data_IF_353309415346
#
_entry.id   IF_353309415346
#
_cell.length_a   1.000
_cell.length_b   1.000
_cell.length_c   1.000
_cell.angle_alpha   90.00
_cell.angle_beta   90.00
_cell.angle_gamma   90.00
#
_symmetry.space_group_name_H-M   'P 1'
#
loop_
_entity.id
_entity.type
_entity.pdbx_description
1 polymer ?
#
# COMPACT_ATOMS: atom_id res chain seq x y z
N UNK A 1 -2.36 -27.03 -20.77
CA UNK A 1 -2.30 -25.57 -20.90
C UNK A 1 -3.34 -25.15 -19.40
N UNK A 2 -3.65 -25.75 -18.58
CA UNK A 2 -4.56 -25.31 -17.14
C UNK A 2 -3.56 -25.24 -16.22
N UNK A 3 -2.08 -26.04 -16.29
CA UNK A 3 -0.92 -25.98 -15.35
C UNK A 3 -0.04 -24.54 -15.49
N UNK A 4 -0.23 -24.37 -16.57
CA UNK A 4 0.46 -22.75 -17.28
C UNK A 4 -0.27 -21.59 -16.56
N UNK A 5 -1.36 -21.85 -16.92
CA UNK A 5 -2.29 -20.55 -16.19
C UNK A 5 -2.51 -20.38 -15.02
N UNK A 6 -2.44 -21.97 -13.89
CA UNK A 6 -2.05 -22.01 -12.57
C UNK A 6 -1.27 -21.17 -11.73
N UNK A 7 -0.08 -21.32 -12.55
CA UNK A 7 1.63 -21.26 -12.34
C UNK A 7 1.59 -19.95 -12.62
N UNK A 8 1.13 -18.92 -13.51
CA UNK A 8 0.94 -17.82 -13.53
C UNK A 8 0.40 -16.82 -13.08
N UNK A 9 -0.66 -17.75 -12.44
CA UNK A 9 -1.58 -16.73 -11.54
C UNK A 9 -0.95 -16.93 -10.21
N UNK A 10 -0.84 -17.86 -9.90
CA UNK A 10 0.34 -18.35 -8.66
C UNK A 10 1.12 -17.15 -8.36
N UNK A 11 1.98 -16.98 -9.23
CA UNK A 11 3.24 -16.18 -9.67
C UNK A 11 2.98 -14.59 -9.19
N UNK A 12 1.79 -14.30 -9.96
CA UNK A 12 1.43 -13.18 -9.87
C UNK A 12 0.77 -12.36 -8.83
N UNK A 13 0.16 -13.44 -8.16
CA UNK A 13 -0.27 -13.39 -6.58
C UNK A 13 0.87 -13.27 -5.58
N UNK A 14 1.74 -14.35 -6.01
CA UNK A 14 2.74 -14.43 -5.20
C UNK A 14 3.76 -13.06 -5.32
N UNK A 15 4.12 -12.30 -6.52
CA UNK A 15 4.57 -11.21 -6.50
C UNK A 15 3.88 -10.09 -5.86
N UNK A 16 2.40 -10.34 -6.04
CA UNK A 16 1.28 -9.54 -5.23
C UNK A 16 1.78 -8.85 -3.72
N UNK A 17 2.17 -10.41 -3.17
CA UNK A 17 1.88 -10.57 -1.73
C UNK A 17 2.95 -9.89 -1.38
N UNK A 18 4.53 -10.26 -1.90
CA UNK A 18 5.68 -10.00 -1.73
C UNK A 18 6.34 -8.57 -1.80
N UNK A 19 5.24 -7.69 -3.00
CA UNK A 19 5.36 -6.67 -3.20
C UNK A 19 5.01 -5.54 -1.79
N UNK A 20 4.01 -5.88 -1.73
CA UNK A 20 3.06 -5.31 -0.75
C UNK A 20 3.16 -4.89 0.29
N UNK A 21 3.57 -6.33 0.83
CA UNK A 21 4.61 -6.86 1.88
C UNK A 21 6.13 -5.67 2.09
N UNK A 22 6.82 -6.21 1.03
CA UNK A 22 7.87 -4.69 1.39
C UNK A 22 6.89 -3.43 1.08
N UNK A 23 6.41 -3.15 0.40
CA UNK A 23 5.86 -1.56 0.84
C UNK A 23 5.53 -1.28 1.99
N UNK A 24 4.42 -1.87 2.70
CA UNK A 24 4.14 -2.23 3.97
C UNK A 24 5.08 -2.12 4.96
N UNK A 25 6.45 -3.23 5.15
CA UNK A 25 7.51 -3.07 5.68
C UNK A 25 8.19 -1.35 5.57
N UNK A 26 8.85 -1.05 4.47
CA UNK A 26 9.09 0.44 4.33
C UNK A 26 8.07 1.78 4.73
N UNK A 27 6.93 1.12 4.90
CA UNK A 27 6.46 2.15 5.72
C UNK A 27 6.11 2.50 6.67
N UNK A 28 5.85 1.29 7.51
CA UNK A 28 6.27 1.04 9.12
C UNK A 28 7.87 1.91 9.43
N UNK A 29 8.54 1.32 8.93
CA UNK A 29 10.03 2.17 8.39
C UNK A 29 10.04 3.35 8.78
N UNK A 30 8.70 3.82 7.71
CA UNK A 30 9.00 5.25 7.29
C UNK A 30 8.00 6.22 8.90
N UNK A 31 7.30 5.23 9.36
CA UNK A 31 6.46 5.62 10.73
C UNK A 31 7.67 5.63 11.82
N UNK A 32 8.59 4.72 11.56
CA UNK A 32 9.35 4.74 12.33
C UNK A 32 10.43 6.02 12.43
N UNK A 33 10.55 6.43 11.60
CA UNK A 33 11.31 7.34 11.21
C UNK A 33 10.68 8.34 11.58
N UNK A 34 9.46 8.80 11.32
CA UNK A 34 8.94 10.12 11.59
C UNK A 34 8.37 10.10 12.86
N UNK A 35 7.97 9.29 13.75
CA UNK A 35 8.26 8.84 15.37
C UNK A 35 9.46 9.27 16.13
N UNK A 36 10.52 8.83 15.79
CA UNK A 36 11.93 8.88 16.08
C UNK A 36 12.20 10.72 16.31
N UNK A 37 11.49 11.67 15.32
CA UNK A 37 11.94 12.65 15.17
C UNK A 37 13.51 13.05 13.93
N UNK A 38 14.02 12.16 13.54
CA UNK A 38 15.06 12.46 13.09
C UNK A 38 14.52 12.81 11.49
N UNK A 39 13.63 12.43 11.15
CA UNK A 39 13.35 12.95 9.63
C UNK A 39 12.45 14.51 9.73
N UNK A 40 13.75 15.77 9.90
CA UNK A 40 13.42 16.78 10.37
C UNK A 40 12.70 17.65 9.02
N UNK A 41 13.08 17.08 7.71
CA UNK A 41 13.17 18.27 6.05
C UNK A 41 11.84 16.92 5.65
N UNK A 42 10.87 16.74 5.93
CA UNK A 42 10.13 15.84 5.63
C UNK A 42 8.83 16.48 5.11
N UNK A 43 8.71 18.34 5.46
CA UNK A 43 7.87 18.96 4.52
C UNK A 43 8.33 19.64 2.93
N UNK A 44 9.58 19.07 3.06
CA UNK A 44 10.28 20.05 1.48
C UNK A 44 10.12 19.06 0.51
N UNK A 45 9.90 17.71 0.73
CA UNK A 45 9.49 16.12 0.25
C UNK A 45 8.52 16.58 -0.41
N UNK A 46 6.73 17.22 0.23
CA UNK A 46 5.65 17.05 0.08
C UNK A 46 5.16 17.19 -1.47
N UNK A 47 6.30 17.89 -1.89
CA UNK A 47 6.07 18.22 -3.72
C UNK A 47 6.05 17.00 -4.26
N UNK A 48 6.84 16.20 -4.08
CA UNK A 48 7.26 14.82 -4.41
C UNK A 48 6.13 13.49 -4.16
N UNK A 49 5.69 13.93 -2.85
CA UNK A 49 4.09 13.07 -2.68
C UNK A 49 3.52 13.42 -3.03
N UNK A 50 2.89 14.75 -3.38
CA UNK A 50 1.64 14.88 -3.65
C UNK A 50 1.90 14.72 -5.43
N UNK A 51 2.81 14.92 -6.16
CA UNK A 51 3.04 13.89 -7.34
C UNK A 51 2.68 12.62 -7.61
N UNK A 52 2.93 12.31 -6.55
CA UNK A 52 2.02 10.19 -6.27
C UNK A 52 1.21 10.58 -6.08
N UNK A 53 0.35 11.20 -5.20
CA UNK A 53 -1.03 11.39 -5.09
C UNK A 53 -1.54 11.61 -6.10
N UNK A 54 -1.28 12.40 -7.10
CA UNK A 54 -1.99 12.87 -8.46
C UNK A 54 -1.66 11.30 -9.22
N UNK A 55 -0.37 10.36 -9.51
CA UNK A 55 -0.59 9.47 -10.35
C UNK A 55 -1.51 8.32 -10.02
N UNK A 56 -1.15 8.46 -8.18
CA UNK A 56 -2.48 7.59 -7.81
C UNK A 56 -4.14 7.44 -8.15
N UNK A 57 -4.44 9.29 -8.15
CA UNK A 57 -5.72 9.23 -8.05
C UNK A 57 -6.39 9.47 -9.93
N UNK A 58 -5.42 9.58 -10.48
CA UNK A 58 -5.23 9.14 -12.12
C UNK A 58 -5.50 7.77 -12.34
N UNK A 59 -4.86 6.57 -11.61
CA UNK A 59 -4.58 5.77 -12.35
C UNK A 59 -6.16 4.98 -11.39
N UNK A 60 -6.40 5.25 -10.15
CA UNK A 60 -7.56 5.07 -9.55
C UNK A 60 -8.88 5.36 -10.30
N UNK A 61 -9.11 6.78 -10.68
CA UNK A 61 -9.85 7.18 -11.66
C UNK A 61 -10.47 6.32 -12.86
N UNK A 62 -9.06 6.21 -13.45
CA UNK A 62 -9.31 5.41 -14.75
C UNK A 62 -9.33 4.06 -14.75
N UNK A 63 -8.97 3.10 -13.64
CA UNK A 63 -9.13 1.63 -13.62
C UNK A 63 -11.05 1.42 -12.98
N UNK A 64 -11.28 2.76 -12.52
CA UNK A 64 -13.02 2.66 -11.75
C UNK A 64 -13.72 2.74 -12.68
N UNK A 65 -13.78 3.68 -13.64
CA UNK A 65 -14.34 3.77 -15.60
C UNK A 65 -14.13 2.58 -15.52
N UNK A 66 -13.01 2.19 -15.82
CA UNK A 66 -12.75 1.01 -16.78
C UNK A 66 -13.70 -0.21 -16.61
N UNK A 67 -13.92 -0.41 -15.09
CA UNK A 67 -14.57 -1.82 -14.29
C UNK A 67 -16.00 -1.23 -13.87
N UNK A 68 -16.77 0.07 -14.83
CA UNK A 68 -18.09 0.17 -15.35
C UNK A 68 -18.60 0.74 -14.09
N UNK A 69 -17.87 1.49 -13.07
CA UNK A 69 -18.08 1.80 -11.57
C UNK A 69 -19.03 2.82 -12.49
N UNK A 70 -20.54 3.60 -11.58
CA UNK A 70 -21.16 5.11 -11.26
C UNK A 70 -20.62 5.98 -11.39
N UNK A 71 -20.28 7.58 -11.71
CA UNK A 71 -19.90 8.34 -11.91
C UNK A 71 -19.41 9.04 -10.15
N UNK A 72 -19.99 8.94 -9.45
CA UNK A 72 -20.12 9.32 -8.17
C UNK A 72 -18.86 7.93 -7.33
N UNK A 73 -19.36 7.15 -7.46
CA UNK A 73 -18.79 5.80 -7.00
C UNK A 73 -17.21 5.80 -7.38
N UNK A 74 -17.10 6.05 -8.68
CA UNK A 74 -15.81 6.26 -9.30
C UNK A 74 -14.56 7.51 -8.65
N UNK A 75 -15.39 8.48 -8.69
CA UNK A 75 -14.81 9.61 -7.98
C UNK A 75 -14.31 9.29 -6.05
N UNK A 76 -15.83 8.82 -5.71
CA UNK A 76 -15.25 8.92 -4.58
C UNK A 76 -14.18 7.60 -4.10
N UNK A 77 -14.43 6.71 -4.49
CA UNK A 77 -13.28 5.49 -4.76
C UNK A 77 -11.85 5.85 -5.16
N UNK A 78 -11.84 6.48 -6.29
CA UNK A 78 -10.66 7.46 -6.49
C UNK A 78 -10.26 8.05 -5.65
N UNK A 79 -10.95 9.34 -4.52
CA UNK A 79 -10.79 10.30 -3.59
C UNK A 79 -9.74 9.20 -2.76
N UNK A 80 -10.58 8.19 -2.11
CA UNK A 80 -10.34 7.25 -0.84
C UNK A 80 -8.76 6.55 -1.23
N UNK A 81 -9.10 5.97 -2.60
CA UNK A 81 -7.58 5.35 -2.77
C UNK A 81 -6.49 6.15 -3.04
N UNK A 82 -6.35 7.51 -3.11
CA UNK A 82 -5.69 8.34 -3.88
C UNK A 82 -5.14 8.74 -2.15
N UNK A 83 -6.28 8.91 -1.19
CA UNK A 83 -5.80 9.49 0.20
C UNK A 83 -4.79 8.61 0.65
N UNK A 84 -5.49 7.13 0.64
CA UNK A 84 -4.76 5.92 1.05
C UNK A 84 -3.49 5.96 0.12
N UNK A 85 -3.12 5.52 -1.31
CA UNK A 85 -1.81 5.82 -1.65
C UNK A 85 -0.91 6.69 -1.77
N UNK A 86 -1.32 7.94 -0.98
CA UNK A 86 -0.48 9.11 -1.14
C UNK A 86 0.02 8.75 0.81
N UNK A 87 -0.96 8.48 1.76
CA UNK A 87 0.16 7.81 2.74
C UNK A 87 1.26 6.52 2.68
N UNK A 88 0.89 5.88 2.08
CA UNK A 88 1.97 5.02 1.52
C UNK A 88 2.85 5.41 1.02
N UNK A 89 2.95 5.99 -0.22
CA UNK A 89 3.60 7.03 -0.73
C UNK A 89 4.64 7.79 0.02
N UNK A 90 3.90 8.57 0.96
CA UNK A 90 4.75 9.53 1.42
C UNK A 90 5.72 8.29 2.70
N UNK A 91 5.06 7.28 3.34
CA UNK A 91 5.53 6.66 4.77
C UNK A 91 6.54 5.58 3.46
N UNK A 92 6.31 5.07 2.13
CA UNK A 92 7.66 4.20 1.95
C UNK A 92 8.80 5.17 1.43
N UNK A 93 8.82 6.41 0.95
CA UNK A 93 9.69 7.63 0.67
C UNK A 93 10.63 7.66 2.02
N UNK A 94 9.61 8.32 3.26
CA UNK A 94 10.36 8.16 4.16
C UNK A 94 11.18 6.84 4.93
N UNK A 95 10.43 5.89 4.67
CA UNK A 95 11.08 4.68 5.35
C UNK A 95 12.47 4.37 4.32
N UNK A 96 12.18 4.70 3.18
CA UNK A 96 13.67 4.32 2.61
C UNK A 96 15.00 5.14 2.93
N UNK A 97 14.45 6.65 2.77
CA UNK A 97 15.39 7.78 3.71
C UNK A 97 16.20 7.62 4.64
N UNK A 98 14.90 6.81 5.70
CA UNK A 98 16.08 6.16 6.93
C UNK A 98 16.30 5.22 7.26
N UNK A 99 15.80 4.27 6.61
CA UNK A 99 16.64 2.72 6.07
C UNK A 99 18.07 2.93 5.64
N UNK A 100 18.14 4.48 4.77
CA UNK A 100 19.24 4.71 4.09
C UNK A 100 20.24 5.19 5.10
N UNK A 101 19.31 6.61 5.65
CA UNK A 101 20.55 7.10 6.65
C UNK A 101 20.42 6.65 7.92
N UNK A 102 19.91 5.70 8.33
CA UNK A 102 20.04 4.85 9.78
C UNK A 102 19.97 3.41 9.61
N UNK A 103 21.28 2.80 8.95
CA UNK A 103 21.14 1.19 8.71
C UNK A 103 21.07 0.85 9.65
N UNK A 104 22.37 0.78 10.56
CA UNK A 104 22.47 -0.08 11.93
C UNK A 104 21.01 -0.09 12.76
N UNK A 105 19.85 0.38 12.80
CA UNK A 105 18.99 1.07 13.85
C UNK A 105 17.71 0.05 13.14
N UNK A 106 17.50 -0.23 11.26
CA UNK A 106 16.86 -0.71 10.59
C UNK A 106 17.11 -2.16 10.49
N UNK A 107 18.49 -2.55 10.44
CA UNK A 107 18.98 -3.74 9.93
C UNK A 107 19.13 -4.41 11.15
N UNK A 108 19.97 -3.85 11.90
CA UNK A 108 20.71 -4.13 13.00
C UNK A 108 19.18 -4.54 14.02
N UNK A 109 18.34 -4.48 14.02
CA UNK A 109 17.04 -4.98 14.99
C UNK A 109 15.82 -6.17 14.51
N UNK A 110 15.48 -6.75 15.43
CA UNK A 110 14.62 -7.75 15.05
C UNK A 110 12.82 -6.84 14.68
N UNK A 111 13.17 -5.66 14.91
CA UNK A 111 12.10 -4.34 14.09
C UNK A 111 11.38 -5.15 12.78
N UNK A 112 12.87 -5.16 12.09
CA UNK A 112 12.65 -5.64 10.53
C UNK A 112 11.78 -6.59 10.49
N UNK A 113 11.59 -7.72 11.20
CA UNK A 113 10.96 -8.87 11.05
C UNK A 113 9.67 -8.57 11.96
N UNK A 114 9.41 -8.14 12.67
CA UNK A 114 8.27 -7.74 13.49
C UNK A 114 7.21 -6.66 12.25
N UNK A 115 8.30 -6.09 11.50
CA UNK A 115 7.46 -5.29 10.48
C UNK A 115 7.13 -5.75 8.81
N UNK A 116 7.51 -6.74 8.80
CA UNK A 116 7.76 -7.91 7.50
C UNK A 116 6.67 -8.65 7.71
N UNK A 117 6.21 -9.25 9.19
CA UNK A 117 5.33 -9.88 9.22
C UNK A 117 3.91 -9.55 9.35
N UNK A 118 3.93 -7.80 10.08
CA UNK A 118 3.24 -7.21 9.84
C UNK A 118 2.35 -7.01 8.46
N UNK A 119 3.74 -6.66 7.62
CA UNK A 119 3.37 -6.19 6.08
C UNK A 119 2.81 -7.38 5.67
N UNK A 120 3.56 -8.50 5.52
CA UNK A 120 2.42 -10.03 5.60
C UNK A 120 0.88 -10.11 5.76
N UNK A 121 0.77 -10.03 6.72
CA UNK A 121 -0.35 -9.87 7.71
C UNK A 121 -1.63 -8.89 7.24
N UNK A 122 -0.82 -7.81 7.16
CA UNK A 122 -1.27 -6.44 6.25
C UNK A 122 -1.73 -7.11 5.01
N UNK A 123 -0.81 -7.13 4.35
CA UNK A 123 -1.23 -7.66 2.90
C UNK A 123 -2.03 -9.02 2.82
N UNK A 124 -2.50 -9.65 3.60
CA UNK A 124 -3.37 -11.21 3.44
C UNK A 124 -4.70 -10.43 3.64
N UNK A 125 -4.77 -9.80 4.76
CA UNK A 125 -5.83 -9.22 5.32
C UNK A 125 -6.39 -8.14 4.49
N UNK A 126 -5.77 -7.27 3.03
CA UNK A 126 -6.46 -6.53 2.30
C UNK A 126 -6.86 -7.24 0.97
N UNK A 127 -5.74 -8.11 0.83
CA UNK A 127 -6.47 -8.99 -0.52
C UNK A 127 -7.70 -9.78 -0.15
N UNK A 128 -7.93 -10.04 1.15
CA UNK A 128 -9.20 -10.51 1.83
C UNK A 128 -10.41 -9.61 1.97
N UNK A 129 -9.89 -8.24 2.17
CA UNK A 129 -11.16 -7.17 2.77
C UNK A 129 -11.63 -7.01 0.76
N UNK A 130 -10.72 -6.85 0.29
CA UNK A 130 -11.05 -6.47 -1.73
C UNK A 130 -11.92 -7.68 -1.96
N UNK A 131 -11.85 -8.90 -1.47
CA UNK A 131 -12.27 -9.97 -2.26
C UNK A 131 -13.53 -10.32 -2.05
N UNK A 132 -13.70 -10.33 -0.51
CA UNK A 132 -14.70 -10.32 0.21
C UNK A 132 -15.70 -9.01 1.03
N UNK A 133 -15.54 -7.99 0.68
CA UNK A 133 -16.11 -6.54 1.33
C UNK A 133 -17.63 -6.72 1.05
N UNK A 134 -18.11 -7.20 0.02
CA UNK A 134 -19.58 -7.07 -0.59
C UNK A 134 -20.35 -7.94 -0.08
N UNK A 135 -19.82 -9.18 0.56
CA UNK A 135 -20.13 -9.81 1.37
C UNK A 135 -21.39 -9.54 2.40
N UNK A 136 -20.05 -8.53 3.25
CA UNK A 136 -20.65 -7.62 4.25
C UNK A 136 -21.53 -6.51 3.81
N UNK A 137 -21.10 -5.65 2.30
CA UNK A 137 -22.22 -4.28 2.06
C UNK A 137 -23.63 -5.15 1.71
N UNK A 138 -23.78 -6.14 1.44
CA UNK A 138 -24.88 -6.55 1.44
C UNK A 138 -25.91 -6.62 2.56
N UNK A 139 -26.88 -6.35 2.86
CA UNK A 139 -27.86 -6.74 3.66
C UNK A 139 -28.74 -7.90 4.03
N UNK A 140 -28.52 -8.70 5.06
CA UNK A 140 -29.38 -10.19 4.94
C UNK A 140 -30.57 -9.71 4.42
N UNK A 141 -30.67 -10.96 3.36
CA UNK A 141 -31.86 -11.20 3.01
C UNK A 141 -32.93 -11.28 4.12
N UNK A 142 -33.53 -10.73 4.58
CA UNK A 142 -34.70 -11.57 5.71
C UNK A 142 -35.70 -11.75 5.20
#
# INVERSE_FOLDING_TARGET
MVTLWRREIARRTVGFVLGSSVVLTASFVGVLGLASGELTDSLSRLPFYSLGLAVVFVTAIVGLIRYDADGITAMLGAIGIAIVGFVLVALTGEGLLYALRFPGRVFGSQLLLYFFAAGLIGTGLGYWLLSFWREFASEPEG
#
